data_IF_551338279252
#
_entry.id   IF_551338279252
#
_cell.length_a   1.000
_cell.length_b   1.000
_cell.length_c   1.000
_cell.angle_alpha   90.00
_cell.angle_beta   90.00
_cell.angle_gamma   90.00
#
_symmetry.space_group_name_H-M   'P 1'
#
loop_
_entity.id
_entity.type
_entity.pdbx_description
1 polymer ?
#
# COMPACT_ATOMS: atom_id res chain seq x y z
N UNK A 1 -10.40 8.96 14.28
CA UNK A 1 -10.96 7.91 13.87
C UNK A 1 -10.04 6.66 13.70
N UNK A 2 -10.53 4.86 14.04
CA UNK A 2 -10.16 4.06 14.36
C UNK A 2 -8.90 3.99 13.54
N UNK A 3 -7.92 3.25 13.99
CA UNK A 3 -6.85 2.78 13.26
C UNK A 3 -7.18 1.03 12.99
N UNK A 4 -6.61 1.13 12.03
CA UNK A 4 -6.64 -0.59 11.55
C UNK A 4 -5.46 -0.89 11.60
N UNK A 5 -5.59 -2.55 12.07
CA UNK A 5 -4.48 -3.18 11.83
C UNK A 5 -4.29 -4.74 11.97
N UNK A 6 -3.35 -4.83 10.53
CA UNK A 6 -4.03 -6.64 9.97
C UNK A 6 -2.48 -7.27 9.93
N UNK A 7 -2.56 -8.88 10.08
CA UNK A 7 -1.48 -9.51 9.28
C UNK A 7 -1.52 -9.57 8.06
N UNK A 8 -0.13 -9.63 7.05
CA UNK A 8 0.29 -9.47 5.81
C UNK A 8 0.13 -11.19 5.69
N UNK A 9 -0.36 -11.56 4.56
CA UNK A 9 -0.15 -12.98 4.60
C UNK A 9 1.23 -13.41 4.32
N UNK A 10 1.80 -14.61 4.88
CA UNK A 10 3.27 -15.03 5.24
C UNK A 10 3.78 -15.19 4.00
N UNK A 11 5.33 -14.70 3.80
CA UNK A 11 5.75 -14.86 2.54
C UNK A 11 7.56 -16.02 3.19
N UNK A 12 8.14 -16.60 2.23
CA UNK A 12 9.19 -17.06 2.49
C UNK A 12 9.93 -17.04 3.36
N UNK A 13 10.10 -15.07 3.15
CA UNK A 13 11.45 -14.06 3.44
C UNK A 13 10.23 -13.57 4.89
N UNK A 14 9.07 -13.36 5.13
CA UNK A 14 8.59 -12.80 5.98
C UNK A 14 7.06 -13.37 6.37
N UNK A 15 7.47 -13.53 8.02
CA UNK A 15 6.28 -14.87 8.29
C UNK A 15 5.34 -13.72 8.99
N UNK A 16 5.96 -12.61 9.46
CA UNK A 16 5.19 -11.66 10.46
C UNK A 16 4.75 -10.48 10.08
N UNK A 17 4.74 -10.69 8.64
CA UNK A 17 4.37 -8.90 7.97
C UNK A 17 2.74 -8.24 8.60
N UNK A 18 3.29 -6.90 9.03
CA UNK A 18 1.95 -6.42 9.31
C UNK A 18 1.82 -4.88 8.02
N UNK A 19 0.52 -5.03 8.66
CA UNK A 19 0.13 -3.23 8.08
C UNK A 19 -0.89 -2.83 9.14
N UNK A 20 -0.66 -1.10 9.10
CA UNK A 20 -1.76 -0.40 9.85
C UNK A 20 -2.19 0.80 9.56
N UNK A 21 -3.36 1.25 9.12
CA UNK A 21 -4.00 1.85 8.55
C UNK A 21 -4.68 3.01 9.57
N UNK A 22 -4.20 4.27 8.90
CA UNK A 22 -4.77 5.76 9.83
C UNK A 22 -5.82 6.23 8.67
N UNK A 23 -6.95 5.81 8.37
CA UNK A 23 -7.94 7.17 7.45
C UNK A 23 -7.70 8.02 7.60
N UNK A 24 -7.76 9.11 6.48
CA UNK A 24 -7.93 10.33 6.67
C UNK A 24 -9.12 10.95 7.23
N UNK A 25 -9.16 12.14 7.75
CA UNK A 25 -10.37 12.44 8.36
C UNK A 25 -11.34 13.18 7.62
N UNK A 26 -10.91 14.05 6.26
CA UNK A 26 -12.08 13.96 5.52
C UNK A 26 -10.95 14.19 3.80
N UNK A 27 -11.90 13.42 3.13
CA UNK A 27 -11.54 13.15 2.03
C UNK A 27 -12.58 13.32 0.78
N UNK A 28 -13.26 14.43 1.11
CA UNK A 28 -14.19 14.81 -0.47
C UNK A 28 -13.90 15.65 -1.20
N UNK A 29 -12.66 16.25 -0.78
CA UNK A 29 -12.02 17.39 -1.75
C UNK A 29 -10.44 16.89 -2.25
N UNK A 30 -9.86 15.61 -1.61
CA UNK A 30 -8.78 15.34 -1.92
C UNK A 30 -8.78 14.04 -2.09
N UNK A 31 -7.49 13.70 -3.13
CA UNK A 31 -6.80 12.38 -3.72
C UNK A 31 -6.48 11.81 -2.00
N UNK A 32 -5.64 12.72 -0.98
CA UNK A 32 -5.41 11.81 0.67
C UNK A 32 -6.55 10.81 0.90
N UNK A 33 -6.09 9.55 0.95
CA UNK A 33 -6.83 8.76 1.20
C UNK A 33 -6.58 8.11 3.19
N UNK A 34 -5.17 8.25 3.38
CA UNK A 34 -4.71 8.17 4.29
C UNK A 34 -3.44 7.75 4.63
N UNK A 35 -2.75 7.77 5.58
CA UNK A 35 -1.68 6.93 6.08
C UNK A 35 -1.23 5.61 6.27
N UNK A 36 -1.27 4.64 5.37
CA UNK A 36 -0.24 3.60 5.53
C UNK A 36 0.61 2.79 6.07
N UNK A 37 1.24 2.77 7.07
CA UNK A 37 2.15 1.60 7.92
C UNK A 37 2.89 0.22 7.64
N UNK A 38 3.69 0.34 7.12
CA UNK A 38 3.83 -1.48 6.73
C UNK A 38 5.37 -1.90 7.44
N UNK A 39 4.84 -2.93 8.32
CA UNK A 39 5.99 -3.43 9.09
C UNK A 39 6.41 -4.37 9.09
N UNK A 40 7.24 -4.72 8.45
CA UNK A 40 8.09 -6.13 8.37
C UNK A 40 9.20 -6.52 8.64
N UNK A 41 10.17 -7.95 9.02
CA UNK A 41 10.75 -7.72 10.09
C UNK A 41 11.90 -7.18 10.26
N UNK A 42 12.54 -6.82 9.21
CA UNK A 42 13.78 -5.43 8.81
C UNK A 42 13.68 -4.24 8.78
N UNK A 43 11.81 -3.92 8.13
CA UNK A 43 12.00 -2.27 7.28
C UNK A 43 10.42 -1.92 7.98
N UNK A 44 10.24 -1.01 8.48
CA UNK A 44 9.00 -0.01 8.75
C UNK A 44 9.36 1.20 8.22
N UNK A 45 7.76 1.68 7.53
CA UNK A 45 7.69 2.31 6.56
C UNK A 45 6.41 3.27 6.57
N UNK A 46 6.18 4.39 6.45
CA UNK A 46 5.36 4.86 6.39
C UNK A 46 5.02 5.96 5.59
N UNK A 47 3.39 5.48 4.66
CA UNK A 47 3.35 6.08 3.43
C UNK A 47 1.79 6.64 3.62
N UNK A 48 2.33 8.02 2.92
CA UNK A 48 1.19 8.63 2.95
C UNK A 48 0.09 8.38 1.38
N UNK A 49 -1.09 8.01 1.30
CA UNK A 49 -1.64 7.27 0.37
C UNK A 49 -2.87 7.73 0.00
N UNK A 50 -2.52 7.88 -1.45
CA UNK A 50 -3.30 8.96 -2.51
C UNK A 50 -4.19 7.84 -3.15
N UNK A 51 -5.62 7.70 -3.48
CA UNK A 51 -6.31 7.44 -4.72
C UNK A 51 -6.70 7.97 -5.45
N UNK A 52 -6.05 8.09 -6.85
CA UNK A 52 -6.89 8.77 -8.04
C UNK A 52 -7.79 7.97 -8.91
N UNK A 53 -8.87 8.51 -10.15
CA UNK A 53 -9.43 7.55 -11.04
C UNK A 53 -8.56 6.77 -12.13
N UNK A 54 -8.64 5.38 -12.63
CA UNK A 54 -7.76 5.34 -13.57
C UNK A 54 -8.67 4.88 -14.78
N UNK A 55 -8.23 4.94 -15.83
CA UNK A 55 -8.53 4.36 -17.35
C UNK A 55 -9.39 2.84 -17.35
N UNK A 56 -8.39 2.52 -16.87
CA UNK A 56 -8.89 0.62 -16.43
C UNK A 56 -9.80 0.30 -15.29
N UNK A 57 -10.59 -0.72 -15.37
CA UNK A 57 -11.45 -1.22 -14.53
C UNK A 57 -10.44 -1.63 -13.38
N UNK A 58 -10.45 -1.09 -12.12
CA UNK A 58 -9.69 -0.90 -10.96
C UNK A 58 -9.66 0.04 -10.10
N UNK A 59 -8.42 -0.08 -9.11
CA UNK A 59 -8.00 1.05 -8.05
C UNK A 59 -6.78 1.66 -8.23
N UNK A 60 -6.40 2.84 -8.38
CA UNK A 60 -4.91 3.43 -8.93
C UNK A 60 -4.79 4.50 -7.49
N UNK A 61 -3.47 4.09 -6.97
CA UNK A 61 -2.96 4.38 -5.66
C UNK A 61 -1.30 5.24 -6.28
N UNK A 62 -0.99 6.12 -5.39
CA UNK A 62 0.05 6.59 -5.45
C UNK A 62 0.57 6.88 -4.14
N UNK A 63 1.54 5.50 -3.73
CA UNK A 63 2.15 5.67 -2.12
C UNK A 63 3.46 6.76 -1.90
N UNK A 64 3.26 7.68 -1.37
CA UNK A 64 4.46 8.94 -0.92
C UNK A 64 5.43 8.38 -0.30
N UNK A 65 5.96 8.10 0.51
CA UNK A 65 7.07 7.60 1.27
C UNK A 65 7.00 9.18 2.04
N UNK A 66 6.64 8.84 3.77
CA UNK A 66 7.14 9.91 4.82
C UNK A 66 8.26 9.47 5.75
N UNK A 67 9.02 8.08 5.69
CA UNK A 67 10.23 7.94 5.83
C UNK A 67 11.02 7.69 5.00
N UNK A 68 12.34 7.75 4.77
CA UNK A 68 13.28 7.42 3.74
C UNK A 68 13.51 5.82 3.37
N UNK A 69 12.56 4.84 4.54
CA UNK A 69 12.55 3.49 4.84
C UNK A 69 13.70 2.48 4.42
N UNK A 70 14.16 1.87 3.45
CA UNK A 70 15.11 0.81 3.52
C UNK A 70 15.79 0.93 1.68
N UNK A 71 14.45 1.39 0.60
CA UNK A 71 15.03 2.55 -0.63
C UNK A 71 15.26 4.21 -0.36
N UNK A 72 16.33 4.06 -0.77
CA UNK A 72 16.42 6.14 -0.30
C UNK A 72 16.25 6.76 -1.59
N UNK A 73 16.07 5.86 -2.88
CA UNK A 73 16.20 6.92 -3.90
C UNK A 73 15.01 7.00 -4.57
N UNK A 74 13.74 6.55 -4.52
CA UNK A 74 12.92 6.80 -4.24
C UNK A 74 11.60 7.21 -3.52
N UNK A 75 10.87 8.11 -3.87
CA UNK A 75 10.30 8.89 -2.90
C UNK A 75 8.86 8.44 -2.73
N UNK A 76 8.37 7.81 -3.81
CA UNK A 76 7.12 7.23 -4.08
C UNK A 76 6.85 5.89 -5.11
N UNK A 77 5.60 5.11 -4.90
CA UNK A 77 5.80 3.92 -5.81
C UNK A 77 4.10 4.03 -6.33
N UNK A 78 3.69 3.86 -7.80
CA UNK A 78 2.44 4.16 -8.29
C UNK A 78 1.92 2.36 -8.14
N UNK A 79 0.80 2.28 -7.50
CA UNK A 79 -0.30 0.86 -7.23
C UNK A 79 -0.87 0.65 -8.12
N UNK A 80 -1.83 0.03 -8.74
CA UNK A 80 -2.83 -0.31 -9.10
C UNK A 80 -2.91 -1.86 -9.11
N UNK A 81 -4.72 -1.91 -8.61
CA UNK A 81 -5.21 -2.85 -7.92
C UNK A 81 -6.14 -3.04 -9.24
N UNK A 82 -5.86 -4.33 -9.99
CA UNK A 82 -6.86 -4.46 -11.30
C UNK A 82 -7.61 -5.37 -10.77
N UNK A 83 -8.99 -5.23 -11.39
CA UNK A 83 -10.42 -5.89 -11.27
C UNK A 83 -10.17 -7.57 -11.37
N UNK A 84 -9.12 -7.76 -12.81
CA UNK A 84 -9.18 -9.08 -13.00
C UNK A 84 -7.22 -9.72 -12.51
N UNK A 85 -7.19 -9.22 -11.37
CA UNK A 85 -5.92 -9.70 -10.48
C UNK A 85 -4.99 -9.19 -11.35
N UNK A 86 -4.59 -8.45 -12.75
CA UNK A 86 -3.23 -7.95 -12.94
C UNK A 86 -2.87 -6.41 -12.80
N UNK A 87 -2.72 -7.09 -11.63
CA UNK A 87 -1.95 -5.71 -10.51
C UNK A 87 -1.06 -5.23 -10.80
N UNK A 88 -0.42 -3.54 -10.62
CA UNK A 88 0.81 -3.29 -11.11
C UNK A 88 1.81 -2.81 -9.61
N UNK A 89 2.37 -2.44 -9.52
CA UNK A 89 3.36 -1.76 -8.92
C UNK A 89 4.88 -1.58 -9.23
N UNK A 90 5.04 0.06 -8.75
CA UNK A 90 6.42 0.24 -9.46
C UNK A 90 7.86 -0.15 -8.51
N UNK A 91 7.13 -0.91 -7.51
CA UNK A 91 8.07 -1.00 -6.60
C UNK A 91 9.18 -1.99 -6.68
N UNK A 92 10.53 -2.01 -6.48
CA UNK A 92 11.89 -3.50 -6.88
C UNK A 92 10.84 -4.50 -6.45
N UNK A 93 10.76 -4.58 -5.29
CA UNK A 93 10.15 -5.61 -4.69
C UNK A 93 8.85 -6.52 -5.63
N UNK A 94 7.66 -6.11 -6.30
CA UNK A 94 6.96 -6.05 -7.51
C UNK A 94 7.93 -6.47 -8.94
N UNK A 95 8.50 -5.68 -9.18
CA UNK A 95 9.70 -5.56 -10.86
C UNK A 95 9.84 -7.13 -10.51
N UNK A 96 10.74 -7.71 -9.66
CA UNK A 96 11.14 -8.70 -9.26
C UNK A 96 10.34 -10.03 -9.32
N UNK A 97 9.28 -10.32 -8.27
CA UNK A 97 8.64 -11.28 -8.12
C UNK A 97 7.47 -11.04 -8.28
N UNK A 98 7.05 -10.21 -8.93
CA UNK A 98 5.60 -9.73 -8.95
C UNK A 98 4.40 -9.54 -8.03
N UNK A 99 5.11 -9.95 -6.69
CA UNK A 99 4.42 -9.68 -5.92
C UNK A 99 5.18 -8.65 -4.31
N UNK A 100 4.45 -8.08 -4.16
CA UNK A 100 5.48 -6.76 -3.22
C UNK A 100 3.90 -6.89 -1.50
N UNK A 101 4.71 -6.25 -0.72
CA UNK A 101 4.23 -5.55 0.57
C UNK A 101 2.93 -4.95 0.01
N UNK A 102 3.24 -4.34 -0.73
CA UNK A 102 2.63 -2.69 -0.81
C UNK A 102 0.66 -3.08 -1.82
N UNK A 103 0.83 -3.93 -2.42
CA UNK A 103 -0.45 -4.68 -3.28
C UNK A 103 -0.72 -5.52 -2.23
N UNK A 104 -0.22 -6.58 -1.11
CA UNK A 104 -0.60 -7.08 -0.52
C UNK A 104 -2.03 -6.22 0.69
N UNK A 105 -0.87 -5.20 1.22
CA UNK A 105 -1.96 -4.07 1.87
C UNK A 105 -2.93 -3.09 1.35
N UNK A 106 -2.55 -2.95 0.17
CA UNK A 106 -3.59 -2.11 -0.94
C UNK A 106 -5.03 -3.06 -0.82
N UNK A 107 -4.64 -4.38 -0.74
CA UNK A 107 -5.87 -5.68 -1.58
C UNK A 107 -6.37 -5.87 0.06
N UNK A 108 -5.53 -5.66 1.41
CA UNK A 108 -6.23 -6.36 2.29
C UNK A 108 -7.09 -4.76 3.09
N UNK A 109 -7.20 -3.44 2.90
CA UNK A 109 -7.46 -2.45 2.98
C UNK A 109 -8.98 -2.85 2.28
N UNK A 110 -8.35 -2.62 0.72
CA UNK A 110 -9.81 -2.47 -0.11
C UNK A 110 -10.77 -3.90 0.19
N UNK A 111 -10.59 -4.64 0.83
CA UNK A 111 -11.54 -6.02 0.70
C UNK A 111 -12.25 -6.11 2.18
N UNK A 112 -11.66 -5.50 2.94
CA UNK A 112 -11.55 -4.38 4.27
C UNK A 112 -12.88 -3.50 4.15
N UNK A 113 -12.90 -2.72 3.03
CA UNK A 113 -13.35 -1.40 2.72
C UNK A 113 -13.03 -0.49 4.06
N UNK A 114 -11.77 -0.46 3.78
CA UNK A 114 -10.82 0.55 5.11
C UNK A 114 -10.15 1.78 4.03
N UNK A 115 -10.50 1.71 2.56
CA UNK A 115 -9.78 2.80 1.75
C UNK A 115 -11.02 2.48 0.90
#
# INVERSE_FOLDING_TARGET
MPVYTELLPPTKSEKHGALTWEPAPDNAHSHFAGVLTITGKRDHCQYRVEEHPADEPGRAFVLFKLDAGTDRTEDRYGCFLANNHANLCECRGFVATRHCKHIASLTELTKAKRI
#
